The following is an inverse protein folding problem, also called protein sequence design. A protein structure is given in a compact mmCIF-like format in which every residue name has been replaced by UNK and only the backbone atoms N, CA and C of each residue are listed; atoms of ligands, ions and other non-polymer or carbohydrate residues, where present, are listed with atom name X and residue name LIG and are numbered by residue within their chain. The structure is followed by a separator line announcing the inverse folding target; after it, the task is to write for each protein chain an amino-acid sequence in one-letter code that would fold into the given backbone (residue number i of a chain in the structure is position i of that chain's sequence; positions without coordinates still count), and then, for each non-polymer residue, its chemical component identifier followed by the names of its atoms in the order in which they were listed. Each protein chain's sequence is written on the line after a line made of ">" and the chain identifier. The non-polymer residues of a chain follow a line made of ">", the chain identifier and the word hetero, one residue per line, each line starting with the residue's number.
data_IF_582562401420
#
_entry.id   IF_582562401420
#
_cell.length_a   1.000
_cell.length_b   1.000
_cell.length_c   1.000
_cell.angle_alpha   90.00
_cell.angle_beta   90.00
_cell.angle_gamma   90.00
#
_symmetry.space_group_name_H-M   'P 1'
#
loop_
_entity.id
_entity.type
_entity.pdbx_description
1 polymer ?
#
# COMPACT_ATOMS: atom_id res chain seq x y z
N UNK A 1 7.75 7.09 20.90
CA UNK A 1 9.27 7.46 20.95
C UNK A 1 9.75 7.39 19.47
N UNK A 2 10.69 8.57 19.52
CA UNK A 2 10.82 9.03 18.09
C UNK A 2 12.46 8.77 17.93
N UNK A 3 12.70 7.20 17.74
CA UNK A 3 13.91 6.91 17.27
C UNK A 3 14.74 7.26 16.07
N UNK A 4 13.71 8.19 15.19
CA UNK A 4 14.29 8.83 14.24
C UNK A 4 13.74 8.08 12.72
N UNK A 5 14.16 8.38 11.34
CA UNK A 5 13.84 7.95 10.23
C UNK A 5 13.89 7.14 9.80
N UNK A 6 15.03 6.30 10.15
CA UNK A 6 16.05 5.24 10.00
C UNK A 6 15.69 4.45 10.42
N UNK A 7 15.43 4.21 12.04
CA UNK A 7 15.05 3.29 12.57
C UNK A 7 13.45 2.71 12.21
N UNK A 8 12.60 3.68 11.53
CA UNK A 8 11.38 3.98 11.33
C UNK A 8 11.28 2.86 9.91
N UNK A 9 12.28 3.24 8.88
CA UNK A 9 12.13 2.94 7.89
C UNK A 9 12.68 0.96 7.98
N UNK A 10 13.84 0.57 9.00
CA UNK A 10 14.15 -0.60 9.70
C UNK A 10 13.21 -1.33 10.17
N UNK A 11 11.92 -0.77 10.66
CA UNK A 11 10.89 -1.30 10.86
C UNK A 11 9.47 -1.67 9.92
N UNK A 12 9.55 -0.70 9.07
CA UNK A 12 8.83 -0.98 8.02
C UNK A 12 9.77 -2.00 6.96
N UNK A 13 10.50 -2.20 7.06
CA UNK A 13 11.36 -3.22 6.11
C UNK A 13 11.39 -4.82 6.74
N UNK A 14 11.66 -4.60 7.89
CA UNK A 14 10.94 -6.13 8.77
C UNK A 14 9.87 -6.30 8.72
N UNK A 15 8.44 -5.39 9.00
CA UNK A 15 7.48 -6.39 8.50
C UNK A 15 7.19 -6.61 7.22
N UNK A 16 7.61 -5.89 6.33
CA UNK A 16 7.18 -6.00 5.24
C UNK A 16 7.99 -7.39 4.60
N UNK A 17 9.13 -7.90 4.96
CA UNK A 17 9.72 -9.08 5.20
C UNK A 17 8.90 -10.48 5.75
N UNK A 18 8.42 -10.00 7.13
CA UNK A 18 7.41 -10.61 7.91
C UNK A 18 6.35 -11.01 6.88
N UNK A 19 5.42 -10.15 6.66
CA UNK A 19 4.53 -10.49 5.33
C UNK A 19 4.65 -11.02 4.51
N UNK A 20 5.77 -10.74 3.54
CA UNK A 20 5.84 -11.51 2.54
C UNK A 20 6.09 -13.07 2.66
N UNK A 21 7.06 -13.34 3.95
CA UNK A 21 7.15 -14.67 4.50
C UNK A 21 5.90 -15.51 4.52
N UNK A 22 4.75 -14.48 5.39
CA UNK A 22 3.57 -14.95 5.68
C UNK A 22 2.43 -15.45 4.49
N UNK A 23 2.77 -14.45 3.52
CA UNK A 23 1.60 -14.33 2.48
C UNK A 23 2.28 -15.82 1.48
N UNK A 24 3.54 -15.88 1.48
CA UNK A 24 4.10 -17.12 0.85
C UNK A 24 4.11 -18.65 1.53
N UNK A 25 3.72 -18.72 2.81
CA UNK A 25 3.26 -19.46 3.79
C UNK A 25 2.13 -19.92 3.72
N UNK A 26 1.02 -19.26 4.13
CA UNK A 26 -0.30 -19.31 4.21
C UNK A 26 -1.02 -18.11 3.88
N UNK A 27 -1.20 -18.10 2.47
CA UNK A 27 -1.62 -16.94 2.02
C UNK A 27 -3.47 -16.28 2.14
N UNK A 28 -3.48 -15.38 3.24
CA UNK A 28 -4.81 -15.30 3.48
C UNK A 28 -4.90 -13.82 3.48
N UNK A 29 -6.85 -13.35 3.24
CA UNK A 29 -7.11 -12.35 4.04
C UNK A 29 -6.35 -11.88 5.46
N UNK A 30 -6.84 -10.50 5.94
CA UNK A 30 -6.18 -10.64 7.32
C UNK A 30 -8.20 -10.50 7.58
N UNK A 31 -8.77 -10.22 7.05
CA UNK A 31 -10.16 -10.45 7.89
C UNK A 31 -10.67 -12.10 7.15
N UNK A 32 -10.32 -13.38 8.06
CA UNK A 32 -11.14 -14.32 7.88
C UNK A 32 -12.01 -14.68 8.69
N UNK A 33 -13.03 -15.74 7.99
CA UNK A 33 -14.49 -16.23 8.62
C UNK A 33 -14.22 -17.64 9.38
N UNK A 34 -12.82 -18.45 8.31
CA UNK A 34 -13.10 -19.74 8.83
C UNK A 34 -11.54 -20.04 9.31
N UNK A 35 -11.62 -20.45 10.62
CA UNK A 35 -10.64 -21.11 11.24
C UNK A 35 -10.49 -21.88 12.63
N UNK A 36 -9.62 -22.89 12.50
CA UNK A 36 -9.82 -24.11 13.56
C UNK A 36 -9.68 -23.53 14.81
N UNK A 37 -8.88 -22.42 15.48
CA UNK A 37 -8.32 -21.55 16.07
C UNK A 37 -8.00 -20.36 16.27
N UNK A 38 -8.69 -19.71 17.19
CA UNK A 38 -8.54 -18.10 17.45
C UNK A 38 -6.87 -17.97 17.20
N UNK A 39 -6.06 -18.58 17.93
CA UNK A 39 -4.41 -18.73 17.41
C UNK A 39 -4.05 -18.79 16.45
N UNK A 40 -4.57 -19.27 15.52
CA UNK A 40 -4.10 -19.13 14.02
C UNK A 40 -3.95 -17.93 13.50
N UNK A 41 -5.43 -17.11 13.96
CA UNK A 41 -5.10 -15.27 13.59
C UNK A 41 -4.09 -14.52 13.93
N UNK A 42 -3.36 -15.00 14.81
CA UNK A 42 -2.22 -14.26 15.46
C UNK A 42 -0.85 -13.99 14.94
N UNK A 43 -0.85 -13.96 13.57
CA UNK A 43 0.42 -13.73 12.64
C UNK A 43 0.82 -12.56 12.03
N UNK A 44 1.97 -12.92 11.00
CA UNK A 44 2.07 -11.15 10.54
C UNK A 44 1.06 -10.85 9.16
N UNK A 45 -0.20 -11.90 8.65
CA UNK A 45 -1.25 -11.51 8.37
C UNK A 45 -2.00 -10.21 9.31
N UNK A 46 -1.86 -10.63 10.41
CA UNK A 46 -2.55 -9.59 11.59
C UNK A 46 -1.90 -7.70 11.46
N UNK A 47 -0.84 -8.42 12.21
CA UNK A 47 -0.14 -7.68 12.90
C UNK A 47 0.90 -6.90 12.22
N UNK A 48 1.87 -7.29 11.25
CA UNK A 48 2.52 -6.44 10.82
C UNK A 48 1.98 -5.80 9.22
N UNK A 49 0.94 -6.84 8.46
CA UNK A 49 0.35 -6.76 7.30
C UNK A 49 -0.96 -5.18 7.61
N UNK A 50 -1.41 -5.52 8.73
CA UNK A 50 -1.94 -4.20 9.56
C UNK A 50 -1.55 -2.59 9.64
N UNK A 51 -0.05 -3.21 10.27
CA UNK A 51 0.57 -1.95 10.19
C UNK A 51 0.72 -1.22 9.04
N UNK A 52 1.49 -1.85 8.11
CA UNK A 52 1.78 -1.36 7.00
C UNK A 52 0.45 -0.95 5.92
N UNK A 53 -0.96 -1.42 6.14
CA UNK A 53 -1.78 -1.00 5.66
C UNK A 53 -2.29 0.62 6.28
N UNK A 54 -2.08 0.77 7.61
CA UNK A 54 -2.49 1.75 8.36
C UNK A 54 -1.57 2.84 7.73
N UNK A 55 -0.14 2.66 7.65
CA UNK A 55 0.97 3.58 7.03
C UNK A 55 0.34 3.83 5.85
N UNK A 56 0.00 2.73 4.91
CA UNK A 56 -0.37 3.24 3.34
C UNK A 56 -1.63 4.23 3.42
N UNK A 57 -2.68 4.04 4.38
CA UNK A 57 -3.72 5.19 4.53
C UNK A 57 -3.12 6.21 5.09
N UNK A 58 -1.88 6.64 6.35
CA UNK A 58 -1.35 7.81 6.45
C UNK A 58 -0.76 8.33 5.38
N UNK A 59 -0.01 7.92 4.36
CA UNK A 59 0.31 8.53 3.27
C UNK A 59 -0.01 8.47 2.49
N UNK A 60 -1.83 8.34 1.75
CA UNK A 60 -2.55 8.38 0.73
C UNK A 60 -3.46 9.17 1.36
N UNK A 61 -3.98 9.31 2.62
CA UNK A 61 -5.00 10.62 3.16
C UNK A 61 -3.68 12.05 3.94
N UNK A 62 -2.99 12.06 3.94
CA UNK A 62 -1.86 12.61 4.75
C UNK A 62 -1.88 13.03 6.20
N UNK A 63 -1.28 13.03 7.09
CA UNK A 63 -0.88 12.64 8.54
C UNK A 63 -2.27 13.46 9.29
N UNK A 64 -2.34 14.65 8.95
CA UNK A 64 -3.51 15.25 9.41
C UNK A 64 -5.00 14.75 9.56
N UNK A 65 -5.43 14.39 8.41
CA UNK A 65 -6.94 13.62 8.00
C UNK A 65 -6.62 12.17 8.65
N UNK A 66 -5.75 11.49 8.91
CA UNK A 66 -5.30 10.35 9.52
C UNK A 66 -5.60 10.51 10.44
N UNK A 67 -4.77 10.83 11.44
CA UNK A 67 -4.45 11.53 13.03
C UNK A 67 -5.95 11.96 13.79
N UNK A 68 -6.34 13.03 12.67
CA UNK A 68 -8.16 13.01 13.04
C UNK A 68 -8.91 12.06 12.92
N UNK A 69 -9.16 10.60 11.94
CA UNK A 69 -9.85 9.87 12.04
C UNK A 69 -9.49 9.03 13.21
N UNK A 70 -7.77 8.47 13.64
CA UNK A 70 -7.61 7.61 14.22
C UNK A 70 -8.60 8.11 15.68
N UNK A 71 -8.34 9.50 16.03
CA UNK A 71 -8.71 9.85 17.44
C UNK A 71 -9.79 9.97 17.26
N UNK A 72 -10.79 10.14 16.27
CA UNK A 72 -12.39 10.24 15.93
C UNK A 72 -12.49 8.73 16.41
N UNK A 73 -12.42 8.02 15.62
CA UNK A 73 -12.72 6.12 15.72
C UNK A 73 -12.24 5.72 17.43
N UNK A 74 -10.70 6.45 18.36
CA UNK A 74 -10.67 5.51 19.56
C UNK A 74 -11.77 6.42 20.52
N UNK A 75 -12.55 7.76 20.19
CA UNK A 75 -13.85 7.84 21.23
C UNK A 75 -15.03 7.31 21.26
N UNK A 76 -15.21 7.33 19.31
CA UNK A 76 -16.24 6.43 19.15
C UNK A 76 -16.85 5.16 19.79
N UNK A 77 -15.65 4.66 19.49
CA UNK A 77 -15.47 3.24 20.07
C UNK A 77 -15.00 2.64 21.30
N UNK A 78 -14.62 3.38 21.95
CA UNK A 78 -14.22 3.53 23.20
C UNK A 78 -14.96 2.37 23.87
N UNK A 79 -14.51 1.31 24.69
CA UNK A 79 -15.48 0.31 25.19
C UNK A 79 -16.37 -0.45 24.75
N UNK A 80 -16.25 -0.58 23.23
CA UNK A 80 -17.09 -1.25 22.22
C UNK A 80 -16.93 -2.45 21.42
N UNK A 81 -17.00 -3.10 21.02
CA UNK A 81 -17.02 -4.63 20.10
C UNK A 81 -16.69 -3.46 18.79
N UNK A 82 -15.83 -3.60 18.08
CA UNK A 82 -15.37 -3.08 16.63
C UNK A 82 -14.99 -4.16 15.21
N UNK A 83 -15.03 -3.68 14.03
CA UNK A 83 -15.19 -4.62 13.27
C UNK A 83 -14.03 -3.55 11.87
N UNK A 84 -13.63 -4.51 11.24
CA UNK A 84 -13.04 -3.48 10.10
C UNK A 84 -13.69 -2.51 9.04
N UNK A 85 -14.81 -2.88 9.06
CA UNK A 85 -15.80 -1.99 8.63
C UNK A 85 -15.94 -0.72 9.48
N UNK A 86 -16.29 -0.99 11.03
CA UNK A 86 -16.66 0.34 11.88
C UNK A 86 -15.46 1.15 11.36
N UNK A 87 -13.72 1.04 11.52
CA UNK A 87 -13.03 1.62 10.85
C UNK A 87 -12.91 2.35 9.80
N UNK A 88 -13.57 1.51 8.33
CA UNK A 88 -13.45 1.94 7.21
C UNK A 88 -14.46 2.91 7.05
N UNK A 89 -15.17 2.91 7.88
CA UNK A 89 -16.47 4.10 7.98
C UNK A 89 -16.22 5.32 8.67
N UNK A 90 -15.65 5.32 9.73
CA UNK A 90 -14.44 6.53 10.35
C UNK A 90 -13.88 6.81 8.98
N UNK A 91 -13.23 6.37 8.86
CA UNK A 91 -12.48 7.01 7.71
C UNK A 91 -12.96 7.81 6.41
N UNK A 92 -14.02 6.90 6.22
CA UNK A 92 -14.82 7.86 5.02
C UNK A 92 -15.21 9.00 5.34
N UNK A 93 -16.13 8.73 6.11
CA UNK A 93 -17.08 9.95 7.10
C UNK A 93 -15.93 11.23 7.50
N UNK A 94 -14.31 11.01 7.89
CA UNK A 94 -14.16 12.10 8.30
C UNK A 94 -12.87 12.64 6.51
N UNK A 95 -13.09 12.04 5.84
CA UNK A 95 -12.49 12.23 4.97
C UNK A 95 -13.23 12.79 3.66
N UNK A 96 -14.17 12.12 3.82
CA UNK A 96 -15.42 11.88 2.19
C UNK A 96 -15.02 11.17 1.39
N UNK A 97 -13.93 10.44 1.32
CA UNK A 97 -13.18 9.31 0.29
C UNK A 97 -13.85 7.95 0.40
N UNK A 98 -14.45 7.57 -0.87
CA UNK A 98 -15.16 6.15 -0.96
C UNK A 98 -13.31 5.22 -0.52
N UNK A 99 -13.15 4.32 0.57
CA UNK A 99 -12.70 3.34 0.69
C UNK A 99 -12.87 2.08 0.82
N UNK A 100 -13.68 1.93 -0.02
CA UNK A 100 -14.37 0.17 -0.14
C UNK A 100 -12.88 -0.35 -1.00
N UNK A 101 -12.92 -0.10 -2.42
CA UNK A 101 -11.69 -0.13 -2.66
C UNK A 101 -10.24 -0.92 -2.10
N UNK A 102 -9.54 0.08 -0.88
CA UNK A 102 -8.78 -0.06 -0.56
C UNK A 102 -8.55 -1.07 0.64
N UNK A 103 -10.13 -1.54 1.45
CA UNK A 103 -10.74 -2.19 2.30
C UNK A 103 -10.26 -3.41 1.71
N UNK A 104 -11.36 -3.61 0.62
CA UNK A 104 -11.41 -5.01 -0.26
C UNK A 104 -10.15 -5.74 -0.87
N UNK A 105 -9.54 -4.85 -1.18
CA UNK A 105 -7.67 -5.19 -1.89
C UNK A 105 -6.71 -5.55 -0.45
N UNK A 106 -6.93 -4.82 0.46
CA UNK A 106 -5.85 -5.26 1.77
C UNK A 106 -6.28 -5.59 2.89
N UNK A 107 -7.53 -5.76 3.29
CA UNK A 107 -8.12 -6.36 4.04
C UNK A 107 -8.69 -7.69 3.78
N UNK A 108 -10.05 -7.64 3.51
CA UNK A 108 -10.68 -8.85 2.75
C UNK A 108 -10.19 -9.45 1.71
N UNK A 109 -8.89 -9.15 0.86
CA UNK A 109 -8.39 -9.95 -0.16
C UNK A 109 -6.67 -10.84 0.39
N UNK A 110 -6.83 -12.03 0.09
CA UNK A 110 -5.16 -12.61 0.14
C UNK A 110 -3.87 -12.18 -0.70
N UNK A 111 -2.92 -12.66 -0.44
CA UNK A 111 -1.71 -11.91 -1.97
C UNK A 111 -1.43 -10.76 -1.12
N UNK A 112 -0.22 -10.37 -2.23
CA UNK A 112 0.61 -8.65 -2.31
C UNK A 112 0.62 -8.88 -3.72
N UNK A 113 1.23 -7.56 -4.34
CA UNK A 113 1.23 -7.07 -5.53
C UNK A 113 3.00 -7.71 -5.69
N UNK A 114 2.61 -7.92 -7.00
CA UNK A 114 4.32 -8.62 -6.72
C UNK A 114 4.94 -7.25 -8.94
N UNK A 115 5.72 -6.83 -8.65
CA UNK A 115 5.76 -5.69 -9.61
C UNK A 115 7.34 -6.00 -10.54
N UNK A 116 6.83 -6.00 -11.83
CA UNK A 116 8.16 -5.63 -12.90
C UNK A 116 8.36 -4.48 -13.33
N UNK A 117 9.39 -3.70 -13.05
CA UNK A 117 9.59 -2.04 -13.62
C UNK A 117 10.54 -2.39 -14.86
N UNK A 118 10.19 -1.87 -15.46
CA UNK A 118 10.97 -1.46 -16.81
C UNK A 118 11.42 -0.17 -16.95
N UNK A 119 11.77 0.69 -17.23
CA UNK A 119 12.14 2.37 -17.94
C UNK A 119 13.26 2.54 -18.96
N UNK A 120 13.17 3.46 -19.89
CA UNK A 120 13.86 3.74 -21.25
C UNK A 120 13.29 5.30 -21.53
N UNK A 121 14.50 5.93 -21.41
CA UNK A 121 14.90 7.12 -21.68
C UNK A 121 14.64 7.69 -23.60
N UNK A 122 13.57 8.17 -23.65
CA UNK A 122 13.82 8.31 -25.47
C UNK A 122 14.44 10.13 -25.36
N UNK A 123 15.76 10.09 -25.84
CA UNK A 123 16.24 11.09 -26.00
C UNK A 123 15.50 12.19 -27.25
N UNK A 124 15.21 11.98 -27.88
CA UNK A 124 14.18 12.93 -29.13
C UNK A 124 12.94 13.30 -28.44
N UNK A 125 12.48 12.52 -27.72
CA UNK A 125 10.98 13.31 -27.34
C UNK A 125 11.16 13.83 -25.78
N UNK A 126 12.29 13.64 -25.20
CA UNK A 126 12.78 13.74 -23.84
C UNK A 126 11.66 13.41 -22.99
N UNK A 127 11.40 12.35 -22.86
CA UNK A 127 10.59 10.98 -22.00
C UNK A 127 11.24 9.77 -21.89
N UNK A 128 10.66 9.40 -20.16
CA UNK A 128 10.85 8.53 -19.85
C UNK A 128 9.63 7.53 -19.99
N UNK A 129 9.83 6.32 -20.64
CA UNK A 129 8.94 5.33 -20.68
C UNK A 129 9.09 4.65 -19.82
N UNK A 130 8.22 4.38 -18.88
CA UNK A 130 8.47 3.92 -17.48
C UNK A 130 7.15 2.32 -17.83
N UNK A 131 7.30 1.12 -17.81
CA UNK A 131 6.65 0.33 -18.07
C UNK A 131 6.28 -0.73 -16.56
N UNK A 132 5.32 -0.74 -16.15
CA UNK A 132 4.58 -1.37 -14.88
C UNK A 132 3.89 -2.55 -15.34
N UNK A 133 4.21 -3.92 -14.60
CA UNK A 133 3.28 -4.94 -14.82
C UNK A 133 3.38 -5.74 -13.42
N UNK A 134 2.44 -5.79 -13.28
CA UNK A 134 1.50 -6.65 -12.21
C UNK A 134 1.80 -8.34 -12.68
N UNK A 135 2.86 -9.05 -11.53
CA UNK A 135 3.19 -10.72 -11.82
C UNK A 135 3.21 -11.51 -10.87
N UNK A 136 2.19 -11.20 -10.10
CA UNK A 136 1.45 -11.83 -9.36
C UNK A 136 0.49 -12.79 -9.68
N UNK A 137 0.66 -14.07 -9.12
CA UNK A 137 -0.53 -15.05 -9.35
C UNK A 137 -1.78 -15.05 -9.23
N UNK A 138 -2.45 -14.75 -10.36
CA UNK A 138 -3.94 -14.14 -9.82
C UNK A 138 -4.97 -14.95 -9.80
N UNK A 139 -4.85 -15.83 -9.95
CA UNK A 139 -5.49 -17.24 -9.52
C UNK A 139 -5.39 -17.30 -7.94
N UNK A 140 -4.63 -16.60 -6.91
CA UNK A 140 -4.91 -16.92 -5.68
C UNK A 140 -4.94 -15.51 -5.66
N UNK A 141 -5.16 -14.46 -6.13
CA UNK A 141 -5.28 -13.08 -5.74
C UNK A 141 -5.76 -12.27 -6.80
N UNK A 142 -5.78 -10.72 -6.59
CA UNK A 142 -6.11 -10.16 -7.40
C UNK A 142 -5.28 -9.06 -8.53
N UNK A 143 -5.42 -8.09 -9.06
CA UNK A 143 -4.75 -7.39 -9.67
C UNK A 143 -5.11 -5.84 -8.78
N UNK A 144 -4.10 -5.20 -8.22
CA UNK A 144 -3.93 -4.09 -7.12
C UNK A 144 -3.88 -3.08 -7.52
N UNK A 145 -5.15 -2.06 -6.91
CA UNK A 145 -4.79 -0.65 -7.89
C UNK A 145 -3.61 0.25 -6.74
N UNK A 146 -3.04 0.77 -7.51
CA UNK A 146 -1.61 0.87 -6.31
C UNK A 146 -1.31 2.85 -6.54
N UNK A 147 -1.66 3.17 -5.98
CA UNK A 147 -0.75 5.15 -5.96
C UNK A 147 0.60 5.03 -5.83
N UNK A 148 1.28 5.20 -7.35
CA UNK A 148 2.89 4.98 -6.95
C UNK A 148 3.41 6.90 -7.37
N UNK A 149 4.50 7.23 -6.44
CA UNK A 149 4.65 8.39 -6.34
C UNK A 149 6.12 7.18 -7.51
N UNK A 150 6.20 8.15 -8.88
CA UNK A 150 7.83 7.98 -9.26
C UNK A 150 8.94 9.31 -9.25
N UNK A 151 9.91 8.62 -9.10
CA UNK A 151 11.20 9.99 -8.94
C UNK A 151 11.84 9.39 -9.83
N UNK A 152 12.01 10.87 -10.47
CA UNK A 152 13.19 11.28 -11.83
C UNK A 152 14.05 11.80 -11.66
N UNK A 153 15.34 11.56 -11.28
CA UNK A 153 16.90 12.29 -10.50
C UNK A 153 17.17 12.71 -12.09
N UNK A 154 17.37 13.84 -12.71
CA UNK A 154 18.12 14.17 -13.55
C UNK A 154 19.12 15.48 -13.42
N UNK A 155 19.42 15.89 -12.32
CA UNK A 155 19.88 16.82 -11.31
C UNK A 155 18.81 17.77 -10.78
N UNK A 156 17.84 17.66 -10.81
CA UNK A 156 16.54 18.03 -10.37
C UNK A 156 16.02 16.98 -10.07
N UNK A 157 15.29 16.60 -8.94
CA UNK A 157 14.31 15.58 -8.47
C UNK A 157 12.91 16.04 -8.98
N UNK A 158 12.34 15.51 -10.05
CA UNK A 158 11.16 15.57 -10.57
C UNK A 158 10.32 14.24 -9.76
N UNK A 159 9.04 14.38 -9.11
CA UNK A 159 8.04 13.66 -8.95
C UNK A 159 6.82 13.92 -9.47
N UNK A 160 6.50 12.42 -9.94
CA UNK A 160 5.03 12.16 -10.76
C UNK A 160 4.10 11.02 -9.69
N UNK A 161 2.96 11.36 -9.39
CA UNK A 161 2.22 10.44 -9.55
C UNK A 161 1.65 9.79 -10.10
N UNK A 162 1.27 8.46 -10.13
CA UNK A 162 0.58 7.75 -11.03
C UNK A 162 -0.40 6.42 -10.00
N UNK A 163 -1.29 6.23 -10.98
CA UNK A 163 -1.99 4.97 -10.81
C UNK A 163 -1.83 3.88 -11.65
N UNK A 164 -1.64 2.49 -10.65
CA UNK A 164 -1.61 1.12 -11.42
C UNK A 164 -3.02 0.59 -11.39
N UNK A 165 -3.72 -0.05 -12.73
CA UNK A 165 -4.96 -0.52 -12.04
C UNK A 165 -5.00 -1.74 -13.00
N UNK A 166 -4.38 -1.97 -14.17
CA UNK A 166 -4.46 -3.04 -15.02
C UNK A 166 -3.17 -3.78 -14.99
N UNK A 167 -3.34 -4.72 -15.84
CA UNK A 167 -2.20 -5.78 -15.59
C UNK A 167 -0.66 -5.46 -16.16
N UNK A 168 -0.83 -4.68 -16.71
CA UNK A 168 0.15 -3.95 -17.30
C UNK A 168 0.21 -1.99 -17.70
N UNK A 169 0.38 -1.35 -17.03
CA UNK A 169 0.47 0.18 -17.61
C UNK A 169 1.83 -0.01 -17.37
N UNK A 170 1.64 1.68 -19.20
CA UNK A 170 3.15 2.51 -19.58
C UNK A 170 2.32 3.72 -19.32
N UNK A 171 3.11 4.59 -19.39
CA UNK A 171 3.60 5.59 -18.60
C UNK A 171 4.27 6.62 -19.12
N UNK A 172 4.15 7.89 -20.06
CA UNK A 172 5.57 8.65 -20.58
C UNK A 172 5.58 10.07 -19.54
N UNK A 173 6.84 10.10 -18.90
CA UNK A 173 6.96 10.85 -17.93
C UNK A 173 8.10 12.61 -18.91
N UNK A 174 7.31 13.24 -18.99
CA UNK A 174 8.70 14.08 -19.35
C UNK A 174 10.18 14.14 -18.31
N UNK A 175 11.36 14.02 -19.13
CA UNK A 175 12.46 14.43 -18.70
C UNK A 175 13.52 14.93 -19.10
N UNK A 176 13.83 16.43 -19.11
CA UNK A 176 14.84 17.42 -19.36
C UNK A 176 16.43 16.54 -19.37
N UNK A 177 16.57 15.53 -19.95
CA UNK A 177 17.93 15.23 -20.33
C UNK A 177 17.87 13.67 -19.29
N UNK A 178 18.92 12.42 -19.96
CA UNK A 178 18.85 11.40 -19.45
C UNK A 178 18.99 11.37 -17.85
N UNK A 179 18.03 10.84 -17.51
CA UNK A 179 17.75 10.33 -15.80
C UNK A 179 19.04 9.84 -15.43
N UNK A 180 19.19 10.21 -13.99
CA UNK A 180 20.61 9.55 -13.28
C UNK A 180 19.91 8.18 -12.42
N UNK A 181 18.52 8.69 -12.40
CA UNK A 181 17.60 7.17 -11.47
C UNK A 181 16.51 7.39 -11.57
N UNK A 182 15.65 6.21 -11.95
CA UNK A 182 14.17 6.41 -12.20
C UNK A 182 13.62 5.45 -11.50
#
# INVERSE_FOLDING_TARGET
>A
YDKGRDAAEYGRRWMLSSVRWADKSNPRPMVQYYYVSDMDLFDSNIYAKGALVLNMLRQMLGYDAFWRTVRHYAREYQHKNVESQDLKRIFEDVTGQNLDWFFNQWVYTAGLPELDIKYKYNRRNEHVKLTIKQTQNIENSSLFRLPITVLIDNGEIVRQEIWIEEEESTFLIPSVGAPNMV
#
